data_IF_421088906306
#
_entry.id   IF_421088906306
#
_cell.length_a   1.000
_cell.length_b   1.000
_cell.length_c   1.000
_cell.angle_alpha   90.00
_cell.angle_beta   90.00
_cell.angle_gamma   90.00
#
_symmetry.space_group_name_H-M   'P 1'
#
loop_
_entity.id
_entity.type
_entity.pdbx_description
1 polymer ?
#
# COMPACT_ATOMS: atom_id res chain seq x y z
N UNK A 1 -3.58 -9.89 -18.91
CA UNK A 1 -2.75 -8.57 -18.91
C UNK A 1 -4.09 -7.32 -20.23
N UNK A 2 -3.70 -6.19 -19.83
CA UNK A 2 -4.67 -5.61 -21.17
C UNK A 2 -3.24 -5.18 -21.97
N UNK A 3 -4.06 -5.22 -23.72
CA UNK A 3 -3.49 -4.93 -24.89
C UNK A 3 -3.58 -3.29 -24.96
N UNK A 4 -2.08 -2.98 -25.36
CA UNK A 4 -2.21 -1.31 -25.44
C UNK A 4 -3.75 -1.10 -26.52
N UNK A 5 -4.40 -2.18 -27.65
CA UNK A 5 -5.40 -1.56 -28.24
C UNK A 5 -6.10 -1.03 -26.91
N UNK A 6 -6.85 -2.46 -25.81
CA UNK A 6 -7.74 -2.32 -25.27
C UNK A 6 -7.98 -0.93 -24.19
N UNK A 7 -6.73 -0.32 -24.12
CA UNK A 7 -6.41 0.78 -23.37
C UNK A 7 -6.66 1.96 -23.82
N UNK A 8 -6.31 2.01 -25.31
CA UNK A 8 -6.92 3.41 -26.48
C UNK A 8 -8.15 4.35 -25.80
N UNK A 9 -9.53 3.72 -25.37
CA UNK A 9 -10.62 4.28 -25.01
C UNK A 9 -10.40 5.21 -23.99
N UNK A 10 -9.52 4.78 -23.17
CA UNK A 10 -9.19 5.48 -21.37
C UNK A 10 -7.76 6.75 -21.84
N UNK A 11 -7.20 6.38 -23.14
CA UNK A 11 -6.04 6.94 -23.23
C UNK A 11 -6.52 8.58 -23.69
N UNK A 12 -7.94 7.83 -24.73
CA UNK A 12 -9.13 8.98 -25.67
C UNK A 12 -9.53 10.27 -24.90
N UNK A 13 -10.33 9.21 -23.69
CA UNK A 13 -11.04 10.09 -22.45
C UNK A 13 -10.35 11.06 -21.61
N UNK A 14 -9.17 10.37 -21.27
CA UNK A 14 -7.86 11.43 -20.43
C UNK A 14 -7.91 12.28 -21.03
N UNK A 15 -7.22 12.29 -22.29
CA UNK A 15 -6.84 13.25 -23.28
C UNK A 15 -7.72 14.24 -23.59
N UNK A 16 -9.27 13.75 -23.78
CA UNK A 16 -10.31 15.04 -23.69
C UNK A 16 -10.68 15.77 -22.39
N UNK A 17 -10.34 14.88 -21.11
CA UNK A 17 -10.36 15.43 -19.58
C UNK A 17 -9.76 16.37 -19.26
N UNK A 18 -7.88 16.00 -19.96
CA UNK A 18 -7.11 17.00 -19.77
C UNK A 18 -6.99 18.44 -19.99
N UNK A 19 -7.61 18.59 -21.38
CA UNK A 19 -7.99 19.45 -21.99
C UNK A 19 -9.14 20.60 -21.67
N UNK A 20 -9.71 20.40 -20.59
CA UNK A 20 -10.82 21.15 -19.99
C UNK A 20 -10.12 21.78 -18.73
N UNK A 21 -10.47 23.41 -18.59
CA UNK A 21 -9.72 24.04 -18.00
C UNK A 21 -10.29 24.00 -16.78
N UNK A 22 -11.87 23.35 -16.66
CA UNK A 22 -11.89 22.88 -15.34
C UNK A 22 -11.55 21.77 -14.33
N UNK A 23 -11.36 21.03 -15.27
CA UNK A 23 -10.62 19.48 -14.75
C UNK A 23 -9.14 19.81 -13.83
N UNK A 24 -8.29 20.76 -15.06
CA UNK A 24 -6.93 20.99 -14.02
C UNK A 24 -7.48 21.86 -12.90
N UNK A 25 -8.30 22.83 -12.38
CA UNK A 25 -8.73 23.76 -11.35
C UNK A 25 -8.78 22.43 -10.51
N UNK A 26 -9.98 21.71 -10.67
CA UNK A 26 -10.60 20.28 -9.82
C UNK A 26 -9.76 19.71 -9.35
N UNK A 27 -8.11 19.47 -10.55
CA UNK A 27 -7.19 18.47 -9.92
C UNK A 27 -6.14 19.23 -8.89
N UNK A 28 -5.90 20.43 -9.18
CA UNK A 28 -5.39 21.20 -8.25
C UNK A 28 -5.80 21.60 -6.96
N UNK A 29 -7.15 22.23 -6.63
CA UNK A 29 -8.67 22.06 -5.69
C UNK A 29 -7.70 20.59 -4.71
N UNK A 30 -8.15 19.53 -5.50
CA UNK A 30 -7.98 18.16 -5.03
C UNK A 30 -7.13 17.94 -4.52
N UNK A 31 -5.45 18.73 -4.44
CA UNK A 31 -4.26 18.05 -4.28
C UNK A 31 -4.37 19.19 -2.92
N UNK A 32 -4.62 20.33 -3.34
CA UNK A 32 -4.55 21.53 -1.98
C UNK A 32 -5.45 20.76 -0.37
N UNK A 33 -7.15 20.26 -1.06
CA UNK A 33 -7.71 20.22 -0.12
C UNK A 33 -7.47 18.87 1.00
N UNK A 34 -6.81 17.72 -0.29
CA UNK A 34 -6.35 16.99 0.64
C UNK A 34 -4.85 16.64 1.30
N UNK A 35 -3.91 18.07 0.97
CA UNK A 35 -2.47 18.33 2.09
C UNK A 35 -3.01 18.63 2.70
N UNK A 36 -3.94 20.08 2.95
CA UNK A 36 -4.36 20.85 4.09
C UNK A 36 -5.10 20.14 5.15
N UNK A 37 -6.02 18.81 4.86
CA UNK A 37 -6.57 17.75 5.49
C UNK A 37 -5.46 17.11 6.20
N UNK A 38 -4.47 16.48 5.64
CA UNK A 38 -3.45 15.77 6.37
C UNK A 38 -2.08 16.02 6.64
N UNK A 39 -1.86 16.95 6.51
CA UNK A 39 -0.57 17.86 6.80
C UNK A 39 -0.96 17.92 8.09
N UNK A 40 -1.50 18.71 8.87
CA UNK A 40 -1.79 19.22 9.62
C UNK A 40 -2.13 18.15 10.85
N UNK A 41 -3.23 17.32 10.77
CA UNK A 41 -3.55 16.18 11.17
C UNK A 41 -2.28 14.64 11.35
N UNK A 42 -1.50 14.55 10.37
CA UNK A 42 -0.42 13.72 10.39
C UNK A 42 0.58 14.41 10.89
N UNK A 43 0.31 15.59 11.48
CA UNK A 43 1.83 16.43 12.18
C UNK A 43 1.46 16.35 13.53
N UNK A 44 0.43 16.09 14.12
CA UNK A 44 0.23 15.77 15.25
C UNK A 44 0.23 14.75 15.88
N UNK A 45 -0.01 13.36 15.11
CA UNK A 45 0.51 12.07 15.20
C UNK A 45 2.35 11.97 15.31
N UNK A 46 2.92 12.67 14.17
CA UNK A 46 4.23 12.92 14.41
C UNK A 46 4.57 13.40 15.12
N UNK A 47 4.37 14.13 15.72
CA UNK A 47 4.94 14.80 17.36
C UNK A 47 4.43 13.67 18.33
N UNK A 48 3.78 12.73 18.24
CA UNK A 48 3.32 11.74 19.14
C UNK A 48 2.40 12.62 20.51
N UNK A 49 1.36 13.37 19.88
CA UNK A 49 0.26 13.79 20.40
C UNK A 49 -1.25 13.04 19.79
N UNK A 50 -2.26 13.50 21.00
CA UNK A 50 -3.67 12.74 20.72
C UNK A 50 -4.14 13.14 19.29
N UNK A 51 -4.84 12.70 18.62
CA UNK A 51 -5.36 13.25 17.54
C UNK A 51 -6.98 13.75 17.86
N UNK A 52 -7.42 13.21 19.10
CA UNK A 52 -8.99 13.30 19.67
C UNK A 52 -8.69 12.98 21.21
N UNK A 53 -9.86 14.40 21.55
CA UNK A 53 -10.05 14.31 22.95
C UNK A 53 -11.45 13.31 23.09
N UNK A 54 -11.90 12.61 22.27
CA UNK A 54 -13.12 11.98 22.67
C UNK A 54 -12.57 11.19 23.93
N UNK A 55 -13.59 10.61 25.29
CA UNK A 55 -12.92 9.88 25.79
C UNK A 55 -13.17 7.91 25.46
N UNK A 56 -12.16 7.35 26.11
CA UNK A 56 -12.29 5.59 25.64
C UNK A 56 -13.91 4.93 25.88
N UNK A 57 -14.74 5.89 26.59
CA UNK A 57 -16.23 5.29 26.25
C UNK A 57 -16.56 4.98 25.23
N UNK A 58 -16.08 5.99 23.97
CA UNK A 58 -16.81 5.88 22.39
C UNK A 58 -15.85 5.00 21.88
N UNK A 59 -16.37 4.17 20.46
CA UNK A 59 -15.95 3.45 19.58
C UNK A 59 -14.53 4.42 19.35
N UNK A 60 -14.89 5.32 18.96
CA UNK A 60 -13.86 6.61 18.24
C UNK A 60 -12.84 6.74 19.18
N UNK A 61 -12.77 7.34 20.23
CA UNK A 61 -12.16 7.51 21.61
C UNK A 61 -11.14 6.20 21.78
N UNK A 62 -11.68 5.19 22.26
CA UNK A 62 -11.15 3.83 22.43
C UNK A 62 -10.32 3.62 21.11
N UNK A 63 -10.47 3.90 19.78
CA UNK A 63 -10.01 3.30 18.82
C UNK A 63 -8.80 4.08 18.72
N UNK A 64 -8.77 5.33 18.77
CA UNK A 64 -7.65 6.50 18.70
C UNK A 64 -6.71 6.50 19.80
N UNK A 65 -7.12 5.95 20.56
CA UNK A 65 -6.42 5.90 22.66
C UNK A 65 -5.43 4.49 21.95
N UNK A 66 -5.85 3.69 21.53
CA UNK A 66 -5.11 2.30 21.46
C UNK A 66 -3.98 2.72 20.50
N UNK A 67 -4.03 3.04 18.94
CA UNK A 67 -3.70 3.34 18.03
C UNK A 67 -2.71 4.55 18.57
N UNK A 68 -2.59 5.65 19.56
CA UNK A 68 -1.35 6.16 20.33
C UNK A 68 -0.39 5.76 20.89
N UNK A 69 -1.73 4.28 21.85
CA UNK A 69 -0.44 3.72 22.62
C UNK A 69 0.50 3.03 22.00
N UNK A 70 0.47 2.58 20.69
CA UNK A 70 1.28 1.82 20.04
C UNK A 70 2.99 3.13 19.30
N UNK A 71 2.67 4.26 20.10
CA UNK A 71 3.48 4.71 19.81
C UNK A 71 4.72 5.06 18.64
N UNK A 72 5.42 4.43 18.49
CA UNK A 72 6.14 4.18 16.90
C UNK A 72 5.93 4.42 15.53
N UNK A 73 3.98 3.03 15.78
CA UNK A 73 3.50 3.18 14.95
C UNK A 73 2.56 4.02 14.47
N UNK A 74 2.17 4.78 15.47
CA UNK A 74 1.42 6.50 15.16
C UNK A 74 2.50 7.32 14.70
N UNK A 75 3.12 7.66 14.99
CA UNK A 75 4.50 8.45 14.35
C UNK A 75 4.72 7.79 13.18
N UNK A 76 4.26 7.08 12.26
CA UNK A 76 4.92 6.39 11.25
C UNK A 76 3.80 6.63 10.40
N UNK A 77 2.23 6.45 11.01
CA UNK A 77 1.27 6.89 10.50
C UNK A 77 1.12 8.62 9.93
N UNK A 78 1.92 8.92 11.18
CA UNK A 78 1.91 10.60 10.96
C UNK A 78 2.55 11.08 9.62
N UNK A 79 4.48 10.65 10.00
CA UNK A 79 4.90 10.73 9.19
C UNK A 79 4.52 10.34 7.21
N UNK A 80 3.69 9.71 7.29
CA UNK A 80 3.12 9.14 5.72
C UNK A 80 1.98 10.16 5.42
N UNK A 81 1.44 10.50 6.50
CA UNK A 81 0.71 11.38 6.25
C UNK A 81 0.83 12.82 5.69
N UNK A 82 2.14 13.40 5.75
CA UNK A 82 2.75 14.50 5.88
C UNK A 82 3.33 14.55 4.93
N UNK A 83 3.77 13.33 4.58
CA UNK A 83 4.39 12.83 3.72
C UNK A 83 3.67 12.63 2.19
N UNK A 84 3.01 12.21 2.28
CA UNK A 84 1.85 12.26 1.52
C UNK A 84 1.38 13.67 0.71
N UNK A 85 0.94 14.11 1.81
CA UNK A 85 0.56 15.88 2.01
C UNK A 85 1.89 16.69 0.89
N UNK A 86 2.79 16.66 1.72
CA UNK A 86 3.67 17.62 0.78
C UNK A 86 4.00 17.07 -0.33
N UNK A 87 4.11 15.68 -0.73
CA UNK A 87 3.80 14.84 -2.23
C UNK A 87 2.83 15.63 -3.10
N UNK A 88 1.94 15.74 -2.44
CA UNK A 88 0.86 16.22 -3.33
C UNK A 88 1.20 18.12 -3.70
N UNK A 89 1.46 18.52 -2.93
CA UNK A 89 1.72 20.26 -3.22
C UNK A 89 2.67 20.05 -4.28
N UNK A 90 3.58 19.61 -4.61
CA UNK A 90 4.71 19.60 -5.75
C UNK A 90 4.10 18.50 -7.03
N UNK A 91 3.69 19.66 -7.47
CA UNK A 91 3.81 19.09 -8.81
C UNK A 91 4.33 17.87 -9.52
N UNK A 92 5.70 17.24 -9.25
CA UNK A 92 6.70 16.99 -9.84
C UNK A 92 6.32 15.69 -9.39
N UNK A 93 5.89 15.87 -8.32
CA UNK A 93 5.65 14.63 -6.99
C UNK A 93 4.26 14.15 -6.91
N UNK A 94 3.30 15.29 -6.99
CA UNK A 94 2.00 14.57 -7.13
C UNK A 94 1.35 13.54 -7.57
N UNK A 95 2.10 12.66 -8.31
CA UNK A 95 1.51 11.47 -8.66
C UNK A 95 2.05 10.36 -7.60
N UNK A 96 3.53 10.41 -6.90
CA UNK A 96 3.65 9.86 -5.82
C UNK A 96 2.67 9.68 -4.35
N UNK A 97 2.79 11.09 -4.29
CA UNK A 97 1.45 11.20 -3.09
C UNK A 97 0.24 11.01 -3.47
N UNK A 98 -0.25 10.70 -4.70
CA UNK A 98 -1.68 10.00 -4.79
C UNK A 98 -1.42 8.99 -4.77
N UNK A 99 -0.17 8.13 -4.87
CA UNK A 99 -0.03 6.40 -4.96
C UNK A 99 0.22 6.42 -3.19
N UNK A 100 0.82 7.08 -2.59
CA UNK A 100 1.17 6.79 -1.27
C UNK A 100 -0.37 7.24 -0.57
N UNK A 101 -1.24 8.11 -0.93
CA UNK A 101 -2.80 8.67 -0.09
C UNK A 101 -3.45 7.53 -0.34
N UNK A 102 -3.48 6.39 -1.31
CA UNK A 102 -4.06 5.66 -1.61
C UNK A 102 -4.61 4.94 -0.89
N UNK A 103 -3.44 3.48 -0.38
CA UNK A 103 -3.70 2.73 1.34
C UNK A 103 -4.16 3.54 2.64
N UNK A 104 -3.57 4.67 2.59
CA UNK A 104 -4.21 5.59 3.66
C UNK A 104 -5.93 5.86 3.42
N UNK A 105 -5.95 6.41 2.37
CA UNK A 105 -7.49 6.58 2.47
C UNK A 105 -8.48 5.62 2.46
N UNK A 106 -7.90 4.26 1.70
CA UNK A 106 -9.01 3.19 2.09
C UNK A 106 -8.81 3.27 3.01
N UNK A 107 -7.87 2.69 4.13
CA UNK A 107 -7.84 2.35 5.59
C UNK A 107 -8.81 3.46 6.17
N UNK A 108 -8.50 4.39 6.20
CA UNK A 108 -9.20 5.64 7.19
C UNK A 108 -10.78 5.36 6.36
N UNK A 109 -11.11 5.23 5.32
CA UNK A 109 -12.58 4.76 4.91
C UNK A 109 -13.54 3.91 5.53
N UNK A 110 -12.82 2.45 5.55
CA UNK A 110 -12.87 1.31 6.30
C UNK A 110 -13.12 1.47 7.70
N UNK A 111 -11.93 2.05 8.53
CA UNK A 111 -12.26 2.67 9.67
C UNK A 111 -12.90 3.61 10.41
N UNK A 112 -13.18 4.55 9.46
CA UNK A 112 -14.21 5.40 10.36
C UNK A 112 -15.49 4.34 9.43
N UNK A 113 -16.21 3.68 8.92
CA UNK A 113 -17.34 3.39 8.59
C UNK A 113 -17.32 1.91 9.73
N UNK A 114 -16.05 1.37 9.99
CA UNK A 114 -16.53 0.04 11.21
C UNK A 114 -16.62 0.86 12.52
N UNK A 115 -16.27 2.07 12.71
CA UNK A 115 -16.10 2.43 14.37
C UNK A 115 -17.68 3.19 14.28
N UNK A 116 -18.11 3.53 13.32
CA UNK A 116 -19.14 4.10 13.33
C UNK A 116 -19.06 6.07 13.45
N UNK A 117 -18.09 6.33 13.36
CA UNK A 117 -17.81 7.68 13.48
C UNK A 117 -18.70 8.47 12.85
N UNK A 118 -19.71 9.12 13.18
CA UNK A 118 -20.76 10.12 12.94
C UNK A 118 -20.25 11.04 12.59
N UNK A 119 -20.92 11.62 10.96
CA UNK A 119 -20.65 12.58 9.99
C UNK A 119 -19.31 11.93 9.13
N UNK A 120 -18.08 11.54 9.61
CA UNK A 120 -17.10 11.77 9.31
C UNK A 120 -16.68 10.50 7.90
N UNK A 121 -17.36 9.57 7.31
CA UNK A 121 -17.21 8.85 6.55
C UNK A 121 -17.91 9.45 5.45
N UNK A 122 -18.72 10.22 5.17
CA UNK A 122 -18.67 10.84 3.61
C UNK A 122 -17.73 12.03 3.49
N UNK A 123 -17.42 12.73 4.54
CA UNK A 123 -16.31 13.44 4.43
C UNK A 123 -14.70 12.24 3.82
N UNK A 124 -14.82 11.26 4.38
CA UNK A 124 -13.54 10.36 3.85
C UNK A 124 -13.79 9.95 2.59
N UNK A 125 -14.72 9.20 2.65
CA UNK A 125 -15.02 9.06 1.25
C UNK A 125 -15.45 10.00 -0.15
N UNK A 126 -15.09 10.83 0.25
CA UNK A 126 -15.30 11.87 -0.67
C UNK A 126 -14.04 12.24 -0.92
N UNK A 127 -12.71 12.35 -0.30
CA UNK A 127 -11.46 12.33 0.00
C UNK A 127 -10.73 11.57 -0.92
N UNK A 128 -11.45 9.86 -0.51
CA UNK A 128 -10.84 9.20 -1.76
C UNK A 128 -11.72 9.12 -2.98
N UNK A 129 -12.20 9.75 -3.42
CA UNK A 129 -12.76 9.94 -4.42
C UNK A 129 -12.11 10.86 -4.97
N UNK A 130 -11.63 12.09 -4.33
CA UNK A 130 -10.29 13.14 -4.70
C UNK A 130 -9.15 12.68 -4.97
N UNK A 131 -8.64 11.58 -4.61
CA UNK A 131 -7.60 11.13 -4.67
C UNK A 131 -7.37 10.36 -6.07
N UNK A 132 -8.51 9.52 -6.05
CA UNK A 132 -8.87 8.31 -7.17
C UNK A 132 -9.03 9.40 -8.28
N UNK A 133 -9.15 10.63 -8.42
CA UNK A 133 -9.22 11.70 -9.32
C UNK A 133 -7.92 12.28 -9.65
N UNK A 134 -7.34 11.85 -9.22
CA UNK A 134 -5.42 12.44 -8.94
C UNK A 134 -5.00 11.50 -9.49
N UNK A 135 -4.86 10.36 -9.38
CA UNK A 135 -4.72 9.21 -10.22
C UNK A 135 -5.69 8.83 -11.43
N UNK A 136 -6.56 9.01 -11.79
CA UNK A 136 -7.23 8.94 -13.01
C UNK A 136 -6.59 10.51 -13.87
N UNK A 137 -6.25 11.37 -13.24
CA UNK A 137 -5.48 12.09 -14.30
C UNK A 137 -3.76 11.89 -14.58
N UNK A 138 -3.31 11.22 -13.60
CA UNK A 138 -2.25 10.98 -14.32
C UNK A 138 -2.14 9.62 -14.72
N UNK A 139 -3.24 9.25 -15.64
CA UNK A 139 -3.21 8.29 -16.50
C UNK A 139 -2.47 7.55 -17.27
N UNK A 140 -1.63 8.72 -18.07
CA UNK A 140 -0.08 8.54 -18.77
C UNK A 140 0.94 7.62 -17.74
N UNK A 141 1.23 7.70 -16.39
CA UNK A 141 2.01 6.83 -15.73
C UNK A 141 1.56 5.69 -15.15
N UNK A 142 0.48 5.60 -15.27
CA UNK A 142 -0.35 4.06 -14.97
C UNK A 142 -0.56 3.19 -16.23
N UNK A 143 -0.57 3.67 -17.27
CA UNK A 143 -0.25 2.82 -18.44
C UNK A 143 1.13 2.22 -18.73
N UNK A 144 1.90 3.06 -18.34
CA UNK A 144 3.11 2.94 -18.59
C UNK A 144 3.64 1.15 -17.35
N UNK A 145 2.54 1.31 -16.38
CA UNK A 145 3.23 -0.08 -15.29
C UNK A 145 1.92 -0.65 -15.48
N UNK A 146 0.96 -0.38 -16.30
CA UNK A 146 -0.16 -1.90 -16.43
C UNK A 146 0.40 -2.37 -17.80
N UNK A 147 0.94 -1.86 -18.72
CA UNK A 147 1.51 -2.32 -20.16
C UNK A 147 2.90 -3.27 -19.84
N UNK A 148 2.86 -4.39 -20.01
CA UNK A 148 3.65 -5.56 -19.60
C UNK A 148 4.84 -4.88 -20.66
N UNK A 149 6.25 -4.75 -20.33
CA UNK A 149 6.79 -5.12 -21.07
C UNK A 149 7.31 -6.07 -21.80
N UNK A 150 7.40 -6.04 -23.27
CA UNK A 150 7.38 -7.25 -23.50
C UNK A 150 8.67 -8.01 -23.57
N UNK A 151 10.08 -7.21 -22.81
CA UNK A 151 11.36 -7.10 -22.48
C UNK A 151 11.45 -8.36 -21.36
N UNK A 152 10.24 -8.37 -20.73
CA UNK A 152 10.82 -9.73 -19.19
C UNK A 152 11.15 -10.24 -19.57
N UNK A 153 12.35 -10.97 -18.87
CA UNK A 153 13.23 -12.12 -19.20
C UNK A 153 12.24 -13.26 -18.77
N UNK A 154 12.02 -14.46 -20.28
CA UNK A 154 11.44 -15.89 -19.60
C UNK A 154 11.62 -16.05 -18.82
N UNK A 155 11.18 -16.68 -17.78
CA UNK A 155 11.54 -17.44 -16.50
C UNK A 155 11.86 -18.79 -16.97
N UNK A 156 12.80 -19.42 -17.21
CA UNK A 156 13.05 -20.99 -17.34
C UNK A 156 12.26 -21.40 -17.01
N UNK A 157 11.49 -23.23 -16.60
CA UNK A 157 11.36 -23.81 -15.93
C UNK A 157 11.98 -24.05 -14.61
N UNK A 158 10.94 -24.22 -14.11
CA UNK A 158 11.59 -24.58 -12.65
C UNK A 158 12.20 -25.66 -12.35
N UNK A 159 13.49 -25.70 -11.70
CA UNK A 159 14.50 -27.02 -11.03
C UNK A 159 13.32 -27.67 -10.17
N UNK A 160 13.82 -29.27 -10.12
CA UNK A 160 13.35 -29.82 -9.19
C UNK A 160 13.34 -29.82 -7.44
N UNK A 161 14.44 -28.89 -7.18
CA UNK A 161 15.21 -28.61 -5.97
C UNK A 161 14.82 -27.05 -5.94
N UNK A 162 14.45 -26.37 -6.72
CA UNK A 162 13.65 -25.05 -6.67
C UNK A 162 12.60 -25.23 -6.47
N UNK A 163 11.71 -26.33 -7.09
CA UNK A 163 10.29 -26.28 -6.24
C UNK A 163 10.31 -26.89 -4.84
N UNK A 164 11.30 -27.86 -4.67
CA UNK A 164 11.21 -28.45 -3.35
C UNK A 164 11.86 -27.32 -2.62
N UNK A 165 13.02 -26.36 -2.54
CA UNK A 165 12.95 -25.48 -1.54
C UNK A 165 11.71 -24.33 -1.75
N UNK A 166 10.71 -24.04 -2.56
CA UNK A 166 9.89 -23.48 -2.45
C UNK A 166 8.49 -23.55 -1.27
N UNK A 167 8.69 -25.47 -2.05
CA UNK A 167 7.02 -26.26 -0.87
C UNK A 167 8.28 -26.18 0.30
N UNK A 168 9.13 -26.28 0.67
CA UNK A 168 9.86 -26.43 2.56
C UNK A 168 9.44 -24.97 2.49
N UNK A 169 9.81 -23.97 1.94
CA UNK A 169 9.56 -22.63 2.46
C UNK A 169 8.37 -22.21 3.05
N UNK A 170 7.51 -22.62 2.07
CA UNK A 170 5.91 -22.32 2.26
C UNK A 170 5.43 -23.04 3.14
N UNK A 171 6.21 -24.31 3.16
CA UNK A 171 5.17 -25.20 4.45
C UNK A 171 6.06 -25.03 6.04
N UNK A 172 6.56 -24.17 6.28
CA UNK A 172 7.41 -23.54 6.74
C UNK A 172 7.12 -22.41 7.65
N UNK A 173 6.59 -21.48 6.75
CA UNK A 173 5.90 -20.12 7.00
C UNK A 173 4.46 -20.72 7.47
N UNK A 174 3.79 -21.51 6.46
CA UNK A 174 2.27 -21.35 7.17
C UNK A 174 2.46 -22.86 8.87
N UNK A 175 3.16 -23.39 8.97
CA UNK A 175 3.68 -23.78 10.14
C UNK A 175 3.68 -22.60 11.38
N UNK A 176 4.63 -21.99 10.80
CA UNK A 176 4.70 -20.97 12.12
C UNK A 176 3.48 -20.10 12.51
N UNK A 177 2.86 -19.84 11.33
CA UNK A 177 1.65 -19.20 11.43
C UNK A 177 0.64 -19.56 12.35
N UNK A 178 0.73 -20.98 12.34
CA UNK A 178 0.01 -21.73 13.34
C UNK A 178 0.24 -22.09 14.81
N UNK A 179 1.74 -21.88 14.46
CA UNK A 179 2.46 -22.11 16.03
C UNK A 179 2.18 -20.87 16.89
N UNK A 180 2.42 -19.70 16.32
CA UNK A 180 2.15 -18.68 16.54
C UNK A 180 0.88 -18.13 17.07
N UNK A 181 -0.41 -18.90 16.53
CA UNK A 181 -1.53 -18.34 16.92
C UNK A 181 -1.84 -19.57 18.43
N UNK A 182 -0.75 -20.32 19.09
CA UNK A 182 -1.40 -20.92 20.11
C UNK A 182 -2.07 -22.39 20.02
N UNK A 183 -1.59 -22.87 18.81
CA UNK A 183 -2.32 -24.17 18.39
C UNK A 183 -0.66 -24.80 18.83
N UNK A 184 -0.50 -24.88 20.05
CA UNK A 184 0.13 -26.49 20.90
C UNK A 184 1.58 -26.69 20.00
N UNK A 185 2.65 -25.63 19.75
CA UNK A 185 3.38 -25.81 19.42
C UNK A 185 4.65 -25.12 19.91
N UNK A 186 4.54 -25.11 21.49
CA UNK A 186 6.05 -24.58 22.49
C UNK A 186 6.78 -25.09 22.33
N UNK A 187 7.82 -24.81 21.53
CA UNK A 187 9.15 -25.54 21.09
C UNK A 187 9.76 -25.92 19.68
N UNK A 188 9.10 -25.59 19.19
CA UNK A 188 8.88 -26.03 17.48
C UNK A 188 9.33 -25.04 16.28
N UNK A 189 9.03 -23.24 17.25
CA UNK A 189 9.55 -21.98 16.39
C UNK A 189 11.04 -22.11 15.56
N UNK A 190 11.84 -22.78 16.92
CA UNK A 190 12.70 -22.62 15.89
C UNK A 190 13.22 -23.82 14.85
N UNK A 191 12.79 -24.75 15.10
CA UNK A 191 13.02 -25.66 14.15
C UNK A 191 11.97 -25.46 12.30
N UNK A 192 10.82 -24.60 12.98
CA UNK A 192 10.46 -24.32 11.47
C UNK A 192 10.92 -23.48 10.94
N UNK A 193 11.31 -22.15 11.43
CA UNK A 193 12.60 -21.30 11.13
C UNK A 193 13.50 -21.67 10.47
N UNK A 194 14.16 -22.95 11.20
CA UNK A 194 15.53 -23.88 10.04
C UNK A 194 15.35 -24.57 8.98
N UNK A 195 13.75 -24.87 8.90
CA UNK A 195 13.22 -25.42 7.77
C UNK A 195 12.96 -24.67 6.70
N UNK A 196 12.44 -22.69 7.09
CA UNK A 196 12.39 -21.98 5.97
C UNK A 196 13.71 -21.46 5.03
N UNK A 197 14.50 -21.51 6.57
CA UNK A 197 16.10 -20.99 5.98
C UNK A 197 16.27 -22.08 5.05
N UNK A 198 16.29 -23.59 5.32
CA UNK A 198 17.05 -24.32 4.55
C UNK A 198 15.99 -24.50 2.82
N UNK A 199 14.76 -24.11 3.23
CA UNK A 199 14.22 -24.01 1.40
C UNK A 199 14.45 -22.84 0.85
N UNK A 200 15.19 -21.77 1.30
CA UNK A 200 15.67 -20.55 1.14
C UNK A 200 17.12 -20.54 0.53
N UNK A 201 17.63 -21.61 1.03
CA UNK A 201 19.36 -21.86 0.59
C UNK A 201 18.94 -22.61 -0.32
N UNK A 202 18.09 -23.93 -0.03
CA UNK A 202 17.61 -24.87 -1.85
C UNK A 202 17.35 -24.05 -3.05
N UNK A 203 16.61 -22.87 -2.96
CA UNK A 203 16.37 -21.83 -4.18
C UNK A 203 17.95 -21.16 -4.43
N UNK A 204 18.70 -20.40 -3.77
CA UNK A 204 19.38 -20.11 -3.67
C UNK A 204 20.62 -21.12 -4.92
N UNK A 205 20.54 -21.61 -4.16
CA UNK A 205 21.38 -23.13 -4.78
C UNK A 205 20.92 -23.57 -6.14
N UNK A 206 19.78 -23.71 -6.60
CA UNK A 206 19.10 -23.74 -7.70
C UNK A 206 19.80 -22.72 -8.74
N UNK A 207 19.43 -21.62 -8.35
CA UNK A 207 19.67 -20.50 -8.92
C UNK A 207 21.16 -20.18 -9.39
N UNK A 208 22.18 -20.54 -8.36
CA UNK A 208 23.88 -20.60 -8.57
C UNK A 208 23.73 -21.84 -9.59
N UNK A 209 23.49 -22.81 -9.69
CA UNK A 209 23.67 -23.73 -10.37
C UNK A 209 23.49 -23.62 -11.82
N UNK A 210 22.33 -23.32 -12.24
CA UNK A 210 21.38 -22.55 -13.45
C UNK A 210 22.48 -21.58 -13.96
N UNK A 211 23.03 -20.79 -13.27
CA UNK A 211 23.48 -19.70 -13.86
C UNK A 211 25.15 -20.07 -14.47
N UNK A 212 25.72 -20.75 -13.55
CA UNK A 212 26.92 -21.50 -14.14
C UNK A 212 26.79 -22.69 -15.31
N UNK A 213 25.61 -23.05 -15.17
CA UNK A 213 25.28 -24.01 -16.91
C UNK A 213 24.67 -23.51 -17.52
N UNK A 214 25.10 -21.97 -17.86
CA UNK A 214 24.86 -21.32 -19.15
C UNK A 214 25.73 -20.49 -19.34
N UNK A 215 27.51 -20.19 -18.77
CA UNK A 215 28.47 -20.45 -19.30
C UNK A 215 29.32 -21.21 -19.64
#
# INVERSE_FOLDING_TARGET
MPTDESLRPLDALNARVMQHPAAARLTLMCRILLAVAFIPTGSVKLMGERFTSLGVDTSVGAFFEAMYQTGGYWRFLGLSQVLAGVLLLIPATAFYGAVLFLPILVNVVVITIAIEFKGTPMITVAMLLANLWLLAWDWPRWRSVLIADATRPVMGGWTRLERAGWLVGAASVAAFFFAVRGVALQGTAGVLVGLGVLGGLMVVTAWVRGARGRS
#
